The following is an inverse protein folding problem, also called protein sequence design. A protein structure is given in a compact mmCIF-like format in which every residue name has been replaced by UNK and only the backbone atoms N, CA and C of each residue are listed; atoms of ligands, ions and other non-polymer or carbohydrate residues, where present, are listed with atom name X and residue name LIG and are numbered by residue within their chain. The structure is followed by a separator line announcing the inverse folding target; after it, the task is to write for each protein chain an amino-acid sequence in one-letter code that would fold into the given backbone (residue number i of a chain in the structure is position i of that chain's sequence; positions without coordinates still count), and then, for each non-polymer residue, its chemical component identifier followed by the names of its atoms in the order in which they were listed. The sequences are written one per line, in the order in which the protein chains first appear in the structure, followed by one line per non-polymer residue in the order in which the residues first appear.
data_IF_791702781638
#
_entry.id   IF_791702781638
#
_cell.length_a   1.000
_cell.length_b   1.000
_cell.length_c   1.000
_cell.angle_alpha   90.00
_cell.angle_beta   90.00
_cell.angle_gamma   90.00
#
_symmetry.space_group_name_H-M   'P 1'
#
loop_
_entity.id
_entity.type
_entity.pdbx_description
1 polymer ?
#
# COMPACT_ATOMS: atom_id res chain seq x y z
N UNK A 1 6.31 17.27 -2.51
CA UNK A 1 5.49 15.66 -2.10
C UNK A 1 4.21 16.15 -2.95
N UNK A 2 3.28 15.64 -3.38
CA UNK A 2 1.68 16.15 -3.89
C UNK A 2 1.15 15.01 -2.65
N UNK A 3 0.05 15.99 -2.40
CA UNK A 3 -1.40 15.12 -1.68
C UNK A 3 -2.53 14.80 -2.52
N UNK A 4 -3.20 14.08 -1.33
CA UNK A 4 -4.88 14.21 -2.20
C UNK A 4 -5.54 12.95 -0.85
N UNK A 5 -6.82 13.35 -1.15
CA UNK A 5 -7.83 12.60 -0.36
C UNK A 5 -8.72 11.55 -0.55
N UNK A 6 -7.69 10.50 -0.13
CA UNK A 6 -8.89 9.08 -0.52
C UNK A 6 -9.80 9.15 0.00
N UNK A 7 -10.48 8.71 -1.70
CA UNK A 7 -11.85 8.00 -1.75
C UNK A 7 -12.83 9.23 -1.45
N UNK A 8 -12.86 10.55 -1.50
CA UNK A 8 -13.38 11.46 -0.74
C UNK A 8 -13.34 11.94 1.17
N UNK A 9 -12.06 11.26 1.50
CA UNK A 9 -11.91 11.42 3.07
C UNK A 9 -11.59 12.74 3.52
N UNK A 10 -11.87 12.91 4.47
CA UNK A 10 -10.71 14.21 5.06
C UNK A 10 -9.30 13.87 5.38
N UNK A 11 -8.92 12.97 4.58
CA UNK A 11 -7.30 12.63 4.41
C UNK A 11 -6.29 13.43 4.22
N UNK A 12 -5.54 14.32 3.82
CA UNK A 12 -4.74 14.56 3.04
C UNK A 12 -3.46 13.72 3.31
N UNK A 13 -3.43 12.60 2.25
CA UNK A 13 -2.81 11.81 2.56
C UNK A 13 -1.46 12.25 1.14
N UNK A 14 -0.09 11.84 1.64
CA UNK A 14 1.05 11.68 0.83
C UNK A 14 0.64 11.15 -0.07
N UNK A 15 1.18 11.47 -1.81
CA UNK A 15 0.71 9.87 -2.65
C UNK A 15 1.76 8.66 -2.88
N UNK A 16 2.39 8.96 -2.04
CA UNK A 16 3.83 7.89 -1.38
C UNK A 16 3.71 7.71 0.17
N UNK A 17 3.00 6.47 0.54
CA UNK A 17 3.50 5.76 2.03
C UNK A 17 4.73 5.37 2.41
N UNK A 18 5.04 5.30 3.65
CA UNK A 18 5.98 4.46 4.36
C UNK A 18 5.58 3.27 4.85
N UNK A 19 5.88 2.18 4.25
CA UNK A 19 5.98 0.51 4.96
C UNK A 19 6.75 0.08 6.01
N UNK A 20 5.92 0.04 6.96
CA UNK A 20 6.59 0.24 8.18
C UNK A 20 7.18 -1.59 9.14
N UNK A 21 6.94 -2.65 7.59
CA UNK A 21 7.37 -4.22 8.11
C UNK A 21 8.32 -4.53 8.72
N UNK A 22 9.41 -3.34 8.19
CA UNK A 22 10.99 -3.63 8.67
C UNK A 22 11.78 -3.14 9.48
N UNK A 23 10.80 -2.12 10.35
CA UNK A 23 11.42 -1.34 11.58
C UNK A 23 11.55 -1.75 12.61
N UNK A 24 10.96 -3.09 12.68
CA UNK A 24 11.03 -3.76 14.59
C UNK A 24 12.05 -4.33 14.25
N UNK A 25 13.79 -4.49 13.79
CA UNK A 25 14.67 -4.26 14.38
C UNK A 25 15.69 -3.54 14.55
N UNK A 26 15.22 -1.96 14.10
CA UNK A 26 16.19 -1.01 13.96
C UNK A 26 16.00 -0.38 15.81
N UNK A 27 17.27 0.35 15.53
CA UNK A 27 17.51 0.99 16.89
C UNK A 27 16.70 2.28 16.93
N UNK A 28 16.25 2.78 18.21
CA UNK A 28 15.16 4.01 18.36
C UNK A 28 15.76 5.28 17.60
N UNK A 29 17.69 5.57 17.46
CA UNK A 29 18.00 6.53 16.95
C UNK A 29 18.04 6.30 15.25
N UNK A 30 17.73 5.22 14.76
CA UNK A 30 17.71 4.64 13.17
C UNK A 30 16.07 4.46 12.92
N UNK A 31 15.37 5.15 14.15
CA UNK A 31 13.96 5.42 13.90
C UNK A 31 13.31 6.50 13.65
N UNK A 32 14.16 7.14 14.03
CA UNK A 32 13.85 8.91 14.40
C UNK A 32 14.69 9.28 13.27
N UNK A 33 15.97 8.75 12.49
CA UNK A 33 16.52 9.38 11.60
C UNK A 33 15.78 8.99 10.21
N UNK A 34 15.12 7.61 10.30
CA UNK A 34 14.13 7.15 9.70
C UNK A 34 12.75 8.35 9.30
N UNK A 35 12.32 8.46 10.37
CA UNK A 35 10.90 9.56 10.50
C UNK A 35 11.61 10.97 10.42
N UNK A 36 12.62 11.61 10.46
CA UNK A 36 13.27 12.65 9.95
C UNK A 36 12.85 13.05 8.16
N UNK A 37 13.58 11.62 7.62
CA UNK A 37 13.81 11.45 6.31
C UNK A 37 12.15 11.72 5.56
N UNK A 38 11.17 10.92 6.59
CA UNK A 38 10.05 10.81 5.82
C UNK A 38 9.31 11.94 5.55
N UNK A 39 9.55 12.98 6.67
CA UNK A 39 8.95 14.23 7.08
C UNK A 39 9.86 14.85 6.59
N UNK A 40 10.97 15.26 6.02
CA UNK A 40 11.47 15.94 4.71
C UNK A 40 11.23 15.73 3.20
N UNK A 41 10.94 14.33 2.94
CA UNK A 41 10.23 13.92 2.13
C UNK A 41 8.74 14.31 1.99
N UNK A 42 8.48 15.19 2.99
CA UNK A 42 6.78 15.06 3.02
C UNK A 42 5.96 13.79 2.74
N UNK A 43 6.47 12.84 3.48
CA UNK A 43 5.44 11.95 3.38
C UNK A 43 4.95 11.74 4.71
N UNK A 44 3.55 11.35 4.59
CA UNK A 44 2.66 11.71 5.93
C UNK A 44 1.66 10.19 6.17
N UNK A 45 2.04 9.35 5.28
CA UNK A 45 1.25 8.12 5.29
C UNK A 45 2.26 6.74 6.12
N UNK A 46 1.64 6.21 6.95
CA UNK A 46 2.47 5.48 7.77
C UNK A 46 1.65 3.79 7.46
N UNK A 47 2.15 2.66 6.52
CA UNK A 47 2.05 1.41 6.85
C UNK A 47 2.03 0.10 7.69
N UNK A 48 1.44 -0.06 8.74
CA UNK A 48 1.63 -1.23 9.82
C UNK A 48 0.69 -2.49 9.26
N UNK A 49 0.80 -3.10 10.40
CA UNK A 49 0.34 -4.48 10.03
C UNK A 49 0.28 -5.00 11.72
N UNK A 50 -0.39 -5.82 12.77
CA UNK A 50 -0.45 -6.25 13.58
C UNK A 50 0.65 -7.75 13.92
N UNK A 51 0.52 -8.45 12.45
CA UNK A 51 1.42 -9.55 12.43
C UNK A 51 2.85 -9.02 12.12
N UNK A 52 2.87 -7.93 11.92
CA UNK A 52 4.29 -7.40 11.37
C UNK A 52 5.80 -7.42 12.35
N UNK A 53 7.12 -8.20 12.16
CA UNK A 53 7.77 -8.94 13.22
C UNK A 53 7.11 -9.32 14.76
N UNK A 54 5.64 -9.96 14.82
CA UNK A 54 4.90 -10.05 15.45
C UNK A 54 4.66 -9.00 16.67
N UNK A 55 4.12 -7.87 15.90
CA UNK A 55 3.95 -6.70 16.81
C UNK A 55 4.88 -5.56 16.97
N UNK A 56 6.32 -6.31 17.03
CA UNK A 56 7.49 -5.32 17.54
C UNK A 56 7.07 -4.15 16.70
N UNK A 57 7.32 -4.16 14.98
CA UNK A 57 7.19 -2.89 14.36
C UNK A 57 6.08 -1.72 14.88
N UNK A 58 5.05 -2.34 15.13
CA UNK A 58 4.01 -1.19 15.97
C UNK A 58 4.48 -0.56 17.29
N UNK A 59 5.02 -1.71 17.88
CA UNK A 59 5.99 -1.29 19.16
C UNK A 59 7.00 -0.72 19.41
N UNK A 60 7.79 -0.42 17.93
CA UNK A 60 8.85 0.50 17.88
C UNK A 60 8.24 1.53 17.09
N UNK A 61 7.12 1.58 16.26
CA UNK A 61 6.49 3.27 16.02
C UNK A 61 6.17 3.90 17.52
N UNK A 62 5.12 2.66 18.28
CA UNK A 62 4.40 3.50 19.31
C UNK A 62 5.67 4.15 20.11
N UNK A 63 7.08 3.64 20.64
CA UNK A 63 7.70 3.68 21.27
C UNK A 63 8.55 5.13 20.80
N UNK A 64 8.37 5.33 19.41
CA UNK A 64 8.77 6.83 18.63
C UNK A 64 7.32 7.74 18.99
N UNK A 65 6.74 7.84 19.15
CA UNK A 65 5.38 8.05 19.11
C UNK A 65 5.31 8.76 20.58
N UNK A 66 5.50 7.84 21.64
CA UNK A 66 5.59 8.50 22.94
C UNK A 66 6.85 9.45 22.89
N UNK A 67 7.99 9.16 22.28
CA UNK A 67 9.30 9.84 22.63
C UNK A 67 9.00 11.56 21.83
N UNK A 68 8.01 11.67 20.82
CA UNK A 68 7.80 12.38 19.68
C UNK A 68 6.10 12.66 19.78
N UNK A 69 5.07 13.28 20.88
CA UNK A 69 3.79 13.08 20.67
C UNK A 69 3.36 13.73 19.60
N UNK A 70 3.97 14.77 19.53
CA UNK A 70 3.05 15.98 18.58
C UNK A 70 3.43 15.81 16.87
N UNK A 71 4.09 14.39 16.99
CA UNK A 71 4.38 13.43 15.59
C UNK A 71 2.61 12.83 14.92
N UNK A 72 2.25 12.62 16.33
CA UNK A 72 0.83 11.71 16.27
C UNK A 72 -0.16 12.66 15.20
N UNK A 73 -0.48 14.29 15.61
CA UNK A 73 -1.33 14.49 14.47
C UNK A 73 -1.31 14.97 13.46
N UNK A 74 0.56 14.91 12.70
CA UNK A 74 0.83 14.78 11.32
C UNK A 74 0.76 14.11 10.70
N UNK A 75 0.59 13.12 10.96
CA UNK A 75 0.35 11.67 10.32
C UNK A 75 -0.74 10.82 10.05
N UNK A 76 -0.93 10.19 9.29
CA UNK A 76 -1.99 9.45 8.72
C UNK A 76 -1.37 8.21 9.05
N UNK A 77 -2.04 7.00 10.21
CA UNK A 77 -2.03 6.10 10.75
C UNK A 77 -2.76 4.96 10.30
N UNK A 78 -1.92 3.77 9.51
CA UNK A 78 -2.51 2.61 8.93
C UNK A 78 -1.93 1.26 8.88
N UNK A 79 -2.89 0.75 9.96
CA UNK A 79 -2.59 -0.70 10.37
C UNK A 79 -3.64 -1.87 9.89
N UNK A 80 -3.58 -2.84 10.04
CA UNK A 80 -4.13 -3.83 8.92
C UNK A 80 -4.47 -5.37 10.17
N UNK A 81 -5.39 -6.30 9.88
CA UNK A 81 -5.86 -7.74 11.33
C UNK A 81 -6.36 -8.12 10.14
N UNK A 82 -6.29 -9.28 10.92
CA UNK A 82 -7.32 -10.54 10.21
C UNK A 82 -6.35 -11.75 10.03
N UNK A 83 -5.41 -11.65 9.58
CA UNK A 83 -3.97 -12.84 9.75
C UNK A 83 -3.62 -13.59 10.84
N UNK A 84 -3.65 -14.78 11.88
CA UNK A 84 -3.43 -15.81 12.55
C UNK A 84 -2.20 -16.48 11.93
N UNK A 85 -1.67 -15.99 11.60
CA UNK A 85 0.05 -16.46 11.48
C UNK A 85 0.24 -17.83 11.67
N UNK A 86 0.71 -18.36 10.15
CA UNK A 86 0.76 -20.38 9.62
C UNK A 86 -0.59 -20.62 10.26
N UNK A 87 -1.53 -20.51 10.66
CA UNK A 87 -2.63 -20.83 10.91
C UNK A 87 -4.25 -20.86 10.23
N UNK A 88 -4.43 -19.72 9.73
CA UNK A 88 -5.80 -19.18 9.37
C UNK A 88 -5.65 -17.77 9.25
N UNK A 89 -6.73 -17.10 8.28
CA UNK A 89 -7.65 -15.83 8.07
C UNK A 89 -8.40 -15.83 9.16
N UNK A 90 -9.17 -14.52 9.61
CA UNK A 90 -9.66 -14.87 10.99
C UNK A 90 -10.48 -13.50 11.20
N UNK A 91 -11.89 -13.41 10.69
CA UNK A 91 -12.13 -11.90 10.21
C UNK A 91 -13.73 -11.85 11.57
N UNK A 92 -13.70 -12.62 12.81
CA UNK A 92 -14.49 -12.76 13.62
C UNK A 92 -14.28 -11.81 14.30
N UNK A 93 -15.58 -11.23 14.56
CA UNK A 93 -15.83 -10.26 15.61
C UNK A 93 -14.77 -9.95 16.79
N UNK A 94 -14.72 -10.96 17.41
CA UNK A 94 -13.58 -11.33 18.68
C UNK A 94 -12.21 -10.71 18.39
N UNK A 95 -11.75 -11.52 16.68
CA UNK A 95 -10.34 -11.53 17.18
C UNK A 95 -10.35 -10.09 15.97
N UNK A 96 -10.80 -9.50 15.22
CA UNK A 96 -11.20 -7.71 14.62
C UNK A 96 -10.54 -7.32 16.11
N UNK A 97 -11.71 -7.15 17.16
CA UNK A 97 -11.46 -6.37 17.89
C UNK A 97 -10.58 -6.05 18.78
N UNK A 98 -9.90 -7.70 19.27
CA UNK A 98 -8.52 -8.02 19.66
C UNK A 98 -7.74 -7.47 18.73
N UNK A 99 -7.41 -7.62 17.85
CA UNK A 99 -6.68 -7.10 16.89
C UNK A 99 -6.09 -5.29 17.28
N UNK A 100 -7.58 -4.66 17.23
CA UNK A 100 -7.63 -3.33 17.54
C UNK A 100 -6.54 -2.69 18.46
N UNK A 101 -7.70 -3.56 19.02
CA UNK A 101 -7.07 -2.73 21.28
C UNK A 101 -5.48 -3.30 21.04
N UNK A 102 -4.95 -4.93 20.60
CA UNK A 102 -3.46 -5.26 20.24
C UNK A 102 -3.06 -3.72 19.63
N UNK A 103 -3.38 -3.27 18.44
CA UNK A 103 -2.70 -2.08 17.73
C UNK A 103 -2.52 -0.92 18.37
N UNK A 104 -3.34 -0.43 19.09
CA UNK A 104 -4.29 0.66 20.08
C UNK A 104 -2.70 0.78 20.96
N UNK A 105 -2.77 -0.20 21.78
CA UNK A 105 -1.44 -0.61 22.80
C UNK A 105 -0.25 -0.45 22.42
N UNK A 106 0.18 -1.00 21.28
CA UNK A 106 1.28 -1.13 21.21
C UNK A 106 1.83 0.15 20.19
N UNK A 107 0.93 0.73 19.04
CA UNK A 107 1.17 1.98 18.83
C UNK A 107 0.68 3.12 19.50
N UNK A 108 0.60 3.24 20.95
CA UNK A 108 0.82 3.85 21.81
C UNK A 108 -0.37 4.92 21.55
N UNK A 109 -1.47 5.07 20.91
CA UNK A 109 -2.44 6.06 20.58
C UNK A 109 -3.99 5.53 20.78
N UNK A 110 -4.69 6.21 20.91
CA UNK A 110 -6.01 6.18 20.94
C UNK A 110 -6.70 6.03 19.74
N UNK A 111 -6.47 6.05 18.40
CA UNK A 111 -6.90 6.29 17.04
C UNK A 111 -5.49 5.56 16.18
N UNK A 112 -6.82 4.76 15.24
CA UNK A 112 -6.46 4.24 13.90
C UNK A 112 -6.94 5.09 12.93
N UNK A 113 -5.92 5.82 12.17
CA UNK A 113 -6.88 6.69 10.99
C UNK A 113 -7.37 5.58 9.60
N UNK A 114 -6.79 4.30 9.70
CA UNK A 114 -7.05 3.17 8.28
C UNK A 114 -6.95 2.15 9.17
N UNK A 115 -8.11 1.11 9.17
CA UNK A 115 -7.77 0.03 9.64
C UNK A 115 -8.00 -1.03 7.93
N UNK A 116 -7.12 -1.58 7.77
CA UNK A 116 -7.46 -2.89 6.69
C UNK A 116 -7.80 -3.94 7.05
N UNK A 117 -8.48 -4.62 6.05
CA UNK A 117 -8.68 -6.39 6.24
C UNK A 117 -7.37 -7.18 5.53
N UNK A 118 -6.69 -7.36 5.84
CA UNK A 118 -5.37 -8.37 5.84
C UNK A 118 -5.51 -9.07 4.44
N UNK A 119 -6.36 -10.34 4.65
CA UNK A 119 -6.25 -10.98 3.54
C UNK A 119 -7.66 -11.60 3.19
N UNK A 120 -8.51 -12.10 2.46
CA UNK A 120 -9.85 -12.49 2.58
C UNK A 120 -9.96 -13.95 3.75
N UNK A 121 -10.81 -13.46 4.10
CA UNK A 121 -11.26 -14.96 4.87
C UNK A 121 -12.47 -15.82 4.54
N UNK A 122 -11.94 -16.55 4.11
CA UNK A 122 -13.38 -17.54 3.27
C UNK A 122 -14.43 -17.74 4.07
N UNK A 123 -14.27 -17.86 5.59
CA UNK A 123 -15.54 -18.38 5.86
C UNK A 123 -15.94 -17.26 6.64
N UNK A 124 -15.90 -15.74 6.43
CA UNK A 124 -16.14 -14.56 7.28
C UNK A 124 -17.42 -14.44 6.94
N UNK A 125 -18.66 -14.33 7.53
CA UNK A 125 -20.02 -13.19 7.40
C UNK A 125 -19.86 -11.79 7.20
N UNK A 126 -19.75 -11.18 6.31
CA UNK A 126 -19.75 -9.97 5.61
C UNK A 126 -21.00 -9.06 6.97
N UNK A 127 -21.95 -9.42 7.01
CA UNK A 127 -22.70 -9.00 7.98
C UNK A 127 -21.86 -8.27 9.26
N UNK A 128 -21.29 -9.75 10.17
CA UNK A 128 -20.75 -9.34 11.12
C UNK A 128 -20.12 -8.80 11.29
N UNK A 129 -18.76 -8.53 9.95
CA UNK A 129 -17.77 -7.86 9.48
C UNK A 129 -18.22 -6.22 9.97
N UNK A 130 -19.01 -6.10 9.25
CA UNK A 130 -19.14 -4.74 8.56
C UNK A 130 -20.13 -4.16 10.02
N UNK A 131 -20.69 -4.90 10.97
CA UNK A 131 -21.41 -4.33 12.30
C UNK A 131 -20.02 -4.18 13.12
N UNK A 132 -18.76 -5.26 13.27
CA UNK A 132 -17.91 -4.73 14.00
C UNK A 132 -17.26 -3.56 13.42
N UNK A 133 -17.10 -3.32 12.22
CA UNK A 133 -16.18 -1.95 11.35
C UNK A 133 -17.26 -0.92 11.68
N UNK A 134 -18.18 -0.63 11.91
CA UNK A 134 -19.28 0.32 12.42
C UNK A 134 -18.98 0.52 13.95
N UNK A 135 -18.44 -0.39 14.67
CA UNK A 135 -18.36 -0.25 16.06
C UNK A 135 -17.27 0.51 16.33
N UNK A 136 -16.08 0.02 15.14
CA UNK A 136 -14.83 0.29 15.45
C UNK A 136 -15.34 2.19 15.44
N UNK A 137 -15.80 2.43 14.52
CA UNK A 137 -16.10 3.89 13.51
C UNK A 137 -16.60 4.53 14.60
N UNK A 138 -17.89 4.20 15.18
CA UNK A 138 -18.46 4.69 16.14
C UNK A 138 -17.88 5.28 17.60
N UNK A 139 -17.01 4.37 18.15
CA UNK A 139 -16.42 4.56 19.19
C UNK A 139 -14.85 5.31 19.30
N UNK A 140 -14.91 5.70 17.63
CA UNK A 140 -13.78 6.66 17.23
C UNK A 140 -12.29 6.05 17.35
N UNK A 141 -12.44 4.99 17.79
CA UNK A 141 -11.17 4.06 17.72
C UNK A 141 -10.11 3.53 15.84
N UNK A 142 -11.03 3.71 15.37
CA UNK A 142 -10.94 3.74 13.80
C UNK A 142 -11.97 4.97 12.97
N UNK A 143 -11.28 5.91 12.03
CA UNK A 143 -11.84 6.38 11.11
C UNK A 143 -11.84 5.91 9.80
N UNK A 144 -11.56 5.34 9.25
CA UNK A 144 -11.79 4.65 7.95
C UNK A 144 -11.15 3.34 7.39
N UNK A 145 -11.79 2.76 7.03
CA UNK A 145 -11.70 1.27 6.64
C UNK A 145 -11.31 0.94 4.92
N UNK A 146 -10.78 -0.26 5.01
CA UNK A 146 -10.18 -0.65 3.43
C UNK A 146 -10.00 -1.99 3.76
N UNK A 147 -9.34 -2.49 2.51
CA UNK A 147 -9.21 -4.28 2.97
C UNK A 147 -7.79 -4.32 2.19
N UNK A 148 -7.37 -5.13 2.13
CA UNK A 148 -5.90 -5.61 1.13
C UNK A 148 -6.20 -7.10 0.13
N UNK A 149 -5.43 -7.40 -0.57
CA UNK A 149 -5.77 -8.80 -1.81
C UNK A 149 -7.22 -9.27 -2.00
N UNK A 150 -8.34 -8.67 -1.97
CA UNK A 150 -9.55 -8.62 -2.39
C UNK A 150 -9.81 -7.98 -3.51
N UNK A 151 -10.66 -8.84 -4.28
CA UNK A 151 -11.26 -9.13 -5.41
C UNK A 151 -12.11 -8.12 -5.75
N UNK A 152 -12.68 -8.10 -6.49
CA UNK A 152 -13.83 -6.85 -6.49
C UNK A 152 -15.50 -7.04 -6.44
N UNK A 153 -15.95 -8.65 -5.96
CA UNK A 153 -16.96 -8.86 -5.61
C UNK A 153 -16.50 -9.55 -4.36
N UNK A 154 -15.38 -9.51 -3.61
CA UNK A 154 -15.69 -9.40 -2.25
C UNK A 154 -15.82 -8.14 -1.75
N UNK A 155 -15.07 -7.27 -2.20
CA UNK A 155 -15.37 -6.22 -1.67
C UNK A 155 -16.59 -5.57 -2.18
N UNK A 156 -17.67 -5.42 -3.23
CA UNK A 156 -19.00 -5.44 -3.31
C UNK A 156 -20.15 -6.35 -2.29
N UNK A 157 -19.65 -7.46 -1.91
CA UNK A 157 -20.31 -8.23 -0.98
C UNK A 157 -20.28 -7.80 0.92
N UNK A 158 -19.01 -6.91 0.84
CA UNK A 158 -18.77 -6.36 2.44
C UNK A 158 -19.61 -5.23 2.39
N UNK A 159 -19.38 -4.29 1.21
CA UNK A 159 -19.79 -3.24 1.09
C UNK A 159 -21.40 -2.90 0.80
N UNK A 160 -22.30 -3.80 0.76
CA UNK A 160 -23.81 -4.36 0.60
C UNK A 160 -23.82 -3.71 2.28
N UNK A 161 -23.38 -4.22 3.48
CA UNK A 161 -23.47 -4.30 4.76
C UNK A 161 -22.74 -3.12 5.43
N UNK A 162 -21.36 -2.54 4.83
CA UNK A 162 -20.72 -1.28 5.35
C UNK A 162 -21.81 0.12 4.87
N UNK A 163 -22.05 0.98 5.85
CA UNK A 163 -22.12 1.98 6.38
C UNK A 163 -21.36 3.15 5.63
N UNK A 164 -19.67 2.97 6.02
CA UNK A 164 -18.81 3.61 5.83
C UNK A 164 -18.03 3.09 4.16
N UNK A 165 -17.88 3.93 3.38
CA UNK A 165 -16.82 3.80 2.15
C UNK A 165 -15.98 2.24 2.79
N UNK A 166 -15.31 1.44 1.62
CA UNK A 166 -14.15 1.25 1.67
C UNK A 166 -12.83 2.11 0.79
N UNK A 167 -12.09 2.76 1.58
CA UNK A 167 -11.45 3.80 0.86
C UNK A 167 -9.97 3.22 -0.08
N UNK A 168 -9.50 2.06 0.68
CA UNK A 168 -8.55 1.87 0.14
C UNK A 168 -8.15 -0.07 -0.26
N UNK A 169 -7.80 -0.62 -1.23
CA UNK A 169 -7.82 -1.94 -1.44
C UNK A 169 -5.96 -1.41 -2.02
N UNK A 170 -5.28 -2.51 -0.66
CA UNK A 170 -3.47 -2.68 -0.95
C UNK A 170 -3.12 -3.76 -1.80
N UNK A 171 -2.88 -3.92 -3.32
CA UNK A 171 -2.65 -4.79 -3.67
C UNK A 171 -1.28 -4.52 -4.22
N UNK A 172 -0.21 -6.18 -4.44
CA UNK A 172 0.67 -5.68 -5.13
C UNK A 172 0.70 -5.64 -6.40
N UNK A 173 1.45 -4.39 -6.66
CA UNK A 173 1.60 -4.06 -8.26
C UNK A 173 3.76 -3.43 -8.59
N UNK A 174 3.74 -3.38 -9.33
CA UNK A 174 4.77 -3.04 -9.94
C UNK A 174 5.40 -3.24 -11.45
N UNK A 175 6.35 -2.75 -12.10
CA UNK A 175 6.65 -3.46 -13.55
C UNK A 175 7.09 -4.94 -13.34
N UNK A 176 7.43 -5.54 -12.48
CA UNK A 176 7.75 -6.84 -12.80
C UNK A 176 6.64 -7.55 -11.94
N UNK A 177 5.17 -7.13 -11.79
CA UNK A 177 4.02 -7.95 -11.38
C UNK A 177 2.89 -6.83 -11.54
N UNK A 178 2.14 -7.02 -12.50
CA UNK A 178 1.46 -6.15 -13.23
C UNK A 178 -0.46 -6.78 -13.63
N UNK A 179 -0.29 -8.06 -13.22
CA UNK A 179 -1.38 -8.92 -13.56
C UNK A 179 -2.75 -7.87 -13.59
N UNK A 180 -2.83 -7.16 -12.40
CA UNK A 180 -4.26 -5.97 -12.52
C UNK A 180 -4.56 -5.63 -13.95
N UNK A 181 -3.40 -5.23 -14.81
CA UNK A 181 -3.74 -4.65 -15.97
C UNK A 181 -3.46 -5.40 -17.26
N UNK A 182 -2.91 -6.74 -16.87
CA UNK A 182 -2.70 -7.61 -18.10
C UNK A 182 -3.71 -7.99 -18.81
N UNK A 183 -4.73 -8.18 -17.61
CA UNK A 183 -5.98 -8.62 -18.27
C UNK A 183 -6.52 -7.61 -19.69
N UNK A 184 -6.67 -6.72 -19.09
CA UNK A 184 -7.20 -5.38 -19.73
C UNK A 184 -6.71 -4.82 -21.02
N UNK A 185 -5.45 -4.75 -21.13
CA UNK A 185 -4.83 -4.92 -22.32
C UNK A 185 -4.69 -6.05 -23.45
N UNK A 186 -4.95 -6.91 -22.87
CA UNK A 186 -4.77 -8.42 -23.84
C UNK A 186 -6.50 -8.97 -24.18
N UNK A 187 -7.44 -8.16 -24.07
CA UNK A 187 -8.98 -8.19 -24.21
C UNK A 187 -8.90 -9.13 -25.69
N UNK A 188 -9.91 -9.72 -25.43
CA UNK A 188 -9.85 -10.70 -26.56
C UNK A 188 -9.02 -11.57 -27.36
N UNK A 189 -7.65 -11.66 -26.51
CA UNK A 189 -6.37 -12.24 -27.21
C UNK A 189 -6.82 -13.80 -26.51
N UNK A 190 -6.05 -14.79 -27.04
CA UNK A 190 -5.58 -15.93 -26.60
C UNK A 190 -4.29 -16.65 -26.17
N UNK A 191 -4.16 -15.46 -25.16
CA UNK A 191 -2.46 -15.65 -24.70
C UNK A 191 -3.06 -15.71 -23.27
N UNK A 192 -2.15 -16.39 -22.66
CA UNK A 192 -2.05 -16.19 -21.00
C UNK A 192 -2.28 -14.87 -20.21
N UNK A 193 -1.36 -13.79 -20.49
CA UNK A 193 -2.23 -12.44 -19.89
C UNK A 193 -3.60 -12.23 -20.05
N UNK A 194 -4.40 -12.27 -21.25
CA UNK A 194 -5.83 -13.01 -21.02
C UNK A 194 -6.50 -13.29 -20.04
N UNK A 195 -5.70 -14.03 -19.73
CA UNK A 195 -6.45 -14.60 -18.34
C UNK A 195 -7.09 -13.80 -17.08
N UNK A 196 -8.19 -13.47 -17.03
CA UNK A 196 -8.15 -12.63 -15.67
C UNK A 196 -7.96 -13.66 -14.72
N UNK A 197 -7.30 -12.83 -13.54
CA UNK A 197 -6.80 -13.27 -12.30
C UNK A 197 -7.16 -12.96 -11.02
N UNK A 198 -7.76 -11.53 -11.57
CA UNK A 198 -8.08 -10.54 -10.17
C UNK A 198 -9.52 -9.91 -9.71
N UNK A 199 -10.15 -10.02 -10.96
CA UNK A 199 -11.40 -10.37 -10.65
C UNK A 199 -11.97 -9.07 -10.95
N UNK A 200 -11.32 -7.93 -11.99
CA UNK A 200 -11.18 -6.76 -12.88
C UNK A 200 -11.04 -5.74 -11.85
N UNK A 201 -10.26 -6.08 -10.39
CA UNK A 201 -10.15 -5.15 -9.43
C UNK A 201 -9.68 -3.88 -9.79
N UNK A 202 -8.83 -3.75 -10.36
CA UNK A 202 -8.57 -2.42 -11.40
C UNK A 202 -9.61 -1.14 -12.04
N UNK A 203 -10.25 -1.95 -12.22
CA UNK A 203 -10.93 -1.29 -12.83
C UNK A 203 -12.40 -0.68 -11.92
N UNK A 204 -12.75 -1.87 -11.16
CA UNK A 204 -13.58 -2.03 -10.10
C UNK A 204 -13.33 -0.89 -9.17
N UNK A 205 -11.86 -0.83 -8.47
CA UNK A 205 -11.55 0.36 -8.07
C UNK A 205 -11.38 1.94 -8.36
N UNK A 206 -11.45 1.80 -9.51
CA UNK A 206 -11.20 3.70 -9.96
C UNK A 206 -12.80 3.35 -10.36
N UNK A 207 -13.63 2.53 -10.39
CA UNK A 207 -15.13 3.30 -10.68
C UNK A 207 -15.53 3.47 -9.29
N UNK A 208 -15.38 2.73 -8.26
CA UNK A 208 -15.78 3.39 -6.75
C UNK A 208 -15.14 4.05 -6.22
N UNK A 209 -14.14 4.77 -6.84
CA UNK A 209 -13.06 6.01 -6.27
C UNK A 209 -12.34 5.26 -5.21
N UNK A 210 -12.00 3.59 -5.16
CA UNK A 210 -11.37 3.23 -4.35
C UNK A 210 -9.64 3.27 -4.56
N UNK A 211 -8.56 4.29 -3.59
CA UNK A 211 -7.30 4.00 -3.48
C UNK A 211 -6.54 2.92 -3.43
N UNK A 212 -6.15 2.55 -4.61
CA UNK A 212 -5.04 1.37 -4.93
C UNK A 212 -3.46 1.47 -4.25
N UNK A 213 -3.50 0.90 -3.38
CA UNK A 213 -2.29 1.06 -2.29
C UNK A 213 -1.33 0.15 -3.15
N UNK A 214 -0.08 0.14 -3.97
CA UNK A 214 1.00 -0.67 -4.49
C UNK A 214 1.58 -1.17 -3.78
N UNK A 215 1.72 -2.56 -3.25
CA UNK A 215 3.00 -2.97 -2.05
C UNK A 215 3.96 -3.77 -2.74
N UNK A 216 5.18 -4.09 -2.12
CA UNK A 216 6.50 -3.88 -2.88
C UNK A 216 6.57 -3.94 -4.24
N UNK A 217 6.35 -2.20 -4.71
CA UNK A 217 6.71 -1.55 -6.28
C UNK A 217 8.29 -2.11 -6.67
N UNK A 218 8.86 -2.69 -6.23
CA UNK A 218 10.57 -3.18 -6.34
C UNK A 218 10.95 -4.49 -6.62
N UNK A 219 9.77 -5.38 -6.34
CA UNK A 219 10.14 -6.88 -6.32
C UNK A 219 9.54 -7.59 -7.65
N UNK A 220 10.32 -8.37 -7.99
CA UNK A 220 10.36 -9.35 -8.73
C UNK A 220 10.07 -10.69 -8.15
N UNK A 221 10.06 -11.90 -8.81
CA UNK A 221 10.23 -13.36 -8.19
C UNK A 221 11.29 -13.65 -7.51
N UNK A 222 12.12 -12.63 -7.76
CA UNK A 222 13.64 -13.10 -6.83
C UNK A 222 14.62 -11.72 -6.36
N UNK A 223 13.31 -11.42 -5.60
CA UNK A 223 14.19 -10.34 -4.74
C UNK A 223 13.97 -8.80 -5.58
N UNK A 224 14.73 -8.10 -5.94
CA UNK A 224 14.45 -6.69 -6.29
C UNK A 224 14.75 -7.15 -8.15
N UNK A 225 14.05 -5.85 -8.92
CA UNK A 225 14.47 -5.98 -10.32
C UNK A 225 15.81 -4.70 -10.30
N UNK A 226 15.63 -4.33 -9.25
CA UNK A 226 16.68 -3.30 -9.55
C UNK A 226 18.08 -3.34 -9.51
N UNK A 227 18.08 -4.88 -9.12
CA UNK A 227 19.63 -5.41 -8.87
C UNK A 227 19.60 -6.66 -9.37
N UNK A 228 21.16 -6.72 -9.39
CA UNK A 228 21.05 -8.15 -9.41
C UNK A 228 21.22 -8.31 -11.11
N UNK A 229 21.68 -9.85 -11.81
CA UNK A 229 21.60 -10.39 -12.60
C UNK A 229 20.32 -10.23 -13.83
N UNK A 230 19.32 -10.39 -13.27
CA UNK A 230 18.03 -10.59 -14.04
C UNK A 230 17.50 -9.62 -13.98
N UNK A 231 16.32 -9.05 -14.81
CA UNK A 231 15.84 -7.86 -15.76
C UNK A 231 16.32 -6.86 -16.01
N UNK A 232 17.66 -7.51 -16.84
CA UNK A 232 18.50 -6.42 -17.18
C UNK A 232 17.99 -5.38 -18.28
N UNK A 233 17.05 -5.68 -19.10
CA UNK A 233 16.27 -4.87 -19.65
C UNK A 233 15.15 -4.00 -19.04
N UNK A 234 14.40 -4.53 -18.08
CA UNK A 234 13.60 -3.73 -17.19
C UNK A 234 14.27 -2.49 -16.66
N UNK A 235 15.73 -2.81 -16.18
CA UNK A 235 16.49 -1.87 -15.50
C UNK A 235 17.10 -0.96 -16.33
N UNK A 236 17.46 -1.23 -17.57
CA UNK A 236 17.78 -0.69 -18.30
C UNK A 236 16.90 0.58 -18.94
N UNK A 237 15.72 0.50 -19.01
CA UNK A 237 14.42 1.36 -18.91
C UNK A 237 14.51 2.36 -18.46
N UNK A 238 14.58 1.69 -16.48
CA UNK A 238 14.04 2.36 -15.48
C UNK A 238 15.29 3.49 -15.35
N UNK A 239 16.59 3.34 -15.50
CA UNK A 239 17.86 4.01 -15.71
C UNK A 239 18.06 4.88 -16.80
N UNK A 240 17.03 4.97 -18.04
CA UNK A 240 17.20 5.96 -19.27
C UNK A 240 16.39 6.72 -18.26
N UNK A 241 15.00 6.57 -17.92
CA UNK A 241 13.97 7.68 -17.03
C UNK A 241 14.77 8.55 -16.38
N UNK A 242 15.41 7.26 -15.31
CA UNK A 242 15.78 7.85 -14.27
C UNK A 242 16.95 9.10 -14.76
N UNK A 243 17.26 8.84 -15.58
CA UNK A 243 18.91 9.48 -15.75
C UNK A 243 17.82 11.09 -17.03
N UNK A 244 17.10 11.04 -18.05
CA UNK A 244 16.67 12.16 -18.54
C UNK A 244 15.58 12.80 -17.45
N UNK A 245 15.20 12.30 -16.21
CA UNK A 245 14.86 13.38 -15.41
C UNK A 245 15.39 13.72 -13.80
N UNK A 246 16.68 13.09 -14.19
CA UNK A 246 17.54 13.34 -12.89
C UNK A 246 16.93 12.84 -11.26
N UNK A 247 16.56 11.73 -11.62
CA UNK A 247 15.74 11.09 -10.49
C UNK A 247 16.77 9.32 -10.17
N UNK A 248 16.41 9.57 -9.10
CA UNK A 248 16.68 7.70 -8.57
C UNK A 248 15.66 6.72 -9.46
N UNK A 249 16.23 5.79 -9.50
CA UNK A 249 15.82 4.34 -9.97
C UNK A 249 14.60 4.20 -9.15
N UNK A 250 14.43 4.10 -7.97
CA UNK A 250 13.53 3.81 -7.24
C UNK A 250 12.68 4.91 -7.48
N UNK A 251 12.19 6.16 -7.76
CA UNK A 251 11.53 7.77 -8.00
C UNK A 251 11.21 7.39 -9.26
N UNK A 252 11.85 6.69 -10.78
CA UNK A 252 11.45 6.42 -11.49
C UNK A 252 10.19 5.36 -11.66
N UNK A 253 10.85 4.32 -10.89
CA UNK A 253 9.42 3.25 -10.95
C UNK A 253 8.33 3.62 -9.63
N UNK A 254 8.15 4.67 -9.04
CA UNK A 254 7.21 5.18 -8.11
C UNK A 254 6.92 6.00 -9.18
N UNK A 255 7.41 7.09 -10.11
CA UNK A 255 6.44 7.86 -11.15
C UNK A 255 5.66 7.00 -12.21
N UNK A 256 6.31 5.65 -12.77
CA UNK A 256 5.29 4.64 -13.15
C UNK A 256 4.08 4.70 -12.73
N UNK A 257 4.42 4.21 -11.64
CA UNK A 257 2.94 3.64 -10.77
C UNK A 257 2.21 4.91 -10.82
N UNK A 258 2.40 6.15 -10.17
CA UNK A 258 1.86 7.49 -10.53
C UNK A 258 1.41 7.74 -11.58
N UNK A 259 2.31 7.58 -12.83
CA UNK A 259 1.72 7.88 -13.78
C UNK A 259 -0.04 6.96 -14.38
N UNK A 260 -0.06 6.16 -13.82
CA UNK A 260 -1.32 5.48 -13.90
C UNK A 260 -2.29 6.08 -13.95
N UNK A 261 -3.75 6.49 -14.57
CA UNK A 261 -5.03 7.33 -14.00
C UNK A 261 -5.83 6.99 -12.82
N UNK A 262 -5.42 5.43 -12.58
CA UNK A 262 -5.78 5.00 -11.18
C UNK A 262 -5.19 5.63 -10.29
N UNK A 263 -6.06 6.23 -9.56
CA UNK A 263 -5.73 7.29 -8.12
C UNK A 263 -4.74 6.19 -7.24
N UNK A 264 -3.46 6.13 -7.49
CA UNK A 264 -2.57 4.80 -6.44
C UNK A 264 -1.88 5.25 -5.58
N UNK A 265 -1.52 4.91 -4.83
CA UNK A 265 -0.65 5.01 -3.71
C UNK A 265 0.75 4.05 -2.75
N UNK A 266 1.27 4.09 -4.04
CA UNK A 266 2.80 3.44 -3.78
C UNK A 266 3.08 3.34 -2.16
N UNK A 267 3.19 1.93 -1.58
CA UNK A 267 3.59 1.67 -0.06
C UNK A 267 5.63 1.15 -0.39
N UNK A 268 6.37 2.21 0.43
CA UNK A 268 7.77 1.28 -0.11
C UNK A 268 8.21 1.28 1.54
N UNK A 269 9.04 0.51 1.69
CA UNK A 269 9.58 -0.55 2.32
C UNK A 269 11.05 -0.06 2.83
N UNK A 270 11.57 0.71 2.27
CA UNK A 270 12.68 1.50 2.60
C UNK A 270 13.19 1.61 3.98
N UNK A 271 13.60 1.54 4.68
CA UNK A 271 14.74 2.15 6.20
C UNK A 271 15.63 2.69 6.26
N UNK A 272 16.37 2.73 4.75
CA UNK A 272 17.43 3.59 4.89
C UNK A 272 16.54 5.68 4.49
N UNK A 273 17.21 6.49 5.15
CA UNK A 273 16.83 7.79 5.19
C UNK A 273 17.04 8.40 3.71
N UNK A 274 18.53 7.71 3.50
CA UNK A 274 18.43 8.40 1.90
C UNK A 274 17.62 8.01 0.99
N UNK A 275 17.26 6.70 0.76
CA UNK A 275 16.49 6.28 -0.26
C UNK A 275 15.15 6.98 -0.26
N UNK A 276 14.91 7.29 1.18
CA UNK A 276 13.34 7.79 1.76
C UNK A 276 13.14 8.94 0.86
N UNK A 277 14.14 10.17 1.32
CA UNK A 277 14.47 11.18 0.42
C UNK A 277 14.23 11.14 -1.05
N UNK A 278 15.27 10.29 -1.76
CA UNK A 278 15.07 10.15 -2.93
C UNK A 278 13.84 9.72 -3.62
N UNK A 279 13.14 8.89 -2.92
CA UNK A 279 11.51 8.56 -3.74
C UNK A 279 10.78 9.90 -3.56
N UNK A 280 10.64 11.05 -3.36
CA UNK A 280 10.14 12.26 -2.83
C UNK A 280 9.72 13.18 -4.35
N UNK A 281 10.66 12.75 -5.07
CA UNK A 281 11.07 13.15 -6.30
C UNK A 281 10.17 12.85 -7.17
N UNK A 282 9.77 11.41 -7.24
CA UNK A 282 8.50 10.90 -7.99
C UNK A 282 7.29 11.27 -8.11
N UNK A 283 7.21 11.95 -6.89
CA UNK A 283 5.63 12.81 -6.65
C UNK A 283 5.53 13.54 -7.88
N UNK A 284 6.46 14.81 -8.20
CA UNK A 284 6.67 15.76 -9.12
C UNK A 284 7.31 15.50 -10.78
N UNK A 285 7.61 14.15 -10.88
CA UNK A 285 7.39 13.69 -12.27
C UNK A 285 6.08 12.82 -12.85
N UNK A 286 5.80 13.44 -14.04
CA UNK A 286 5.07 13.16 -15.46
C UNK A 286 6.00 12.78 -16.37
N UNK A 287 6.12 11.03 -16.40
CA UNK A 287 6.61 10.68 -17.55
C UNK A 287 5.56 10.35 -18.61
N UNK A 288 6.39 10.36 -20.23
CA UNK A 288 5.42 10.40 -20.99
C UNK A 288 4.30 8.90 -20.92
N UNK A 289 4.01 8.86 -21.78
CA UNK A 289 2.77 7.57 -22.61
C UNK A 289 3.59 6.60 -22.69
N UNK A 290 4.28 7.14 -23.71
CA UNK A 290 5.58 6.08 -24.66
C UNK A 290 6.32 5.39 -23.43
N UNK A 291 6.81 6.56 -22.36
CA UNK A 291 7.85 5.90 -21.51
C UNK A 291 7.26 4.91 -20.81
N UNK A 292 6.00 4.94 -19.98
CA UNK A 292 5.35 4.51 -19.74
C UNK A 292 4.96 2.52 -20.40
N UNK A 293 4.62 2.50 -21.33
CA UNK A 293 5.00 1.28 -21.91
C UNK A 293 6.15 0.40 -22.47
N UNK A 294 7.32 1.53 -22.90
CA UNK A 294 8.80 1.41 -22.85
C UNK A 294 8.68 0.25 -21.23
N UNK A 295 8.85 1.13 -20.19
CA UNK A 295 8.90 0.06 -19.29
C UNK A 295 8.17 -1.15 -19.34
N UNK A 296 6.92 -1.28 -19.39
CA UNK A 296 6.02 -2.32 -19.31
C UNK A 296 6.41 -3.50 -20.25
N UNK A 297 7.05 -3.22 -21.84
CA UNK A 297 7.58 -3.83 -22.53
C UNK A 297 9.05 -4.31 -21.92
N UNK A 298 9.82 -4.04 -21.49
CA UNK A 298 11.11 -3.85 -21.09
C UNK A 298 11.05 -5.11 -19.53
N UNK A 299 9.71 -4.78 -19.04
CA UNK A 299 9.61 -6.17 -18.14
C UNK A 299 9.50 -7.06 -18.40
N UNK A 300 8.90 -7.56 -19.90
CA UNK A 300 8.68 -8.69 -20.92
C UNK A 300 7.11 -8.72 -20.99
N UNK A 301 6.29 -7.81 -20.47
CA UNK A 301 4.95 -7.82 -20.63
C UNK A 301 4.76 -7.71 -22.37
N UNK A 302 4.15 -8.39 -23.03
CA UNK A 302 3.82 -8.28 -24.66
C UNK A 302 2.96 -7.72 -25.25
N UNK A 303 2.98 -6.71 -26.04
CA UNK A 303 1.75 -5.33 -26.75
C UNK A 303 2.08 -6.05 -27.87
N UNK A 304 0.19 -5.87 -28.29
CA UNK A 304 0.08 -6.32 -29.72
C UNK A 304 1.20 -5.42 -31.04
#
# INVERSE_FOLDING_TARGET
MRYFNPNGTDLNASVIAQGCMRIGGLSDSAIDALMDADKEAGINFFDHADIYGGGRCEEKFGAYLARHPSARDGIILQTKCGIIIGKRYDFSRKHILSCVEGSLKRLRTDRIDVLLLHRPDALCRPEEVAETLDELHSSGKVRYFGVSNHNSMQMELLAKYMRAPIVFDQLRFGPAHTCMIDAGINVNMKNAPAVMRDGMTLDYCRLKGITIQPWSPFRARFGTFLRGPFHIRLRRAIRAIAAKYGISDSAAVLAWILRHPAQMQPVIGSTDPTRVRSVAAAADVEITHEEWYDIYRAAGHKIP
#
